data_IF_254628705714
#
_entry.id   IF_254628705714
#
_cell.length_a   1.000
_cell.length_b   1.000
_cell.length_c   1.000
_cell.angle_alpha   90.00
_cell.angle_beta   90.00
_cell.angle_gamma   90.00
#
_symmetry.space_group_name_H-M   'P 1'
#
loop_
_entity.id
_entity.type
_entity.pdbx_description
1 polymer ?
#
# COMPACT_ATOMS: atom_id res chain seq x y z
N UNK A 1 -26.28 -10.57 -30.74
CA UNK A 1 -24.63 -11.49 -31.19
C UNK A 1 -23.80 -9.85 -29.87
N UNK A 2 -22.81 -10.58 -29.56
CA UNK A 2 -22.01 -9.60 -28.32
C UNK A 2 -20.99 -9.40 -29.77
N UNK A 3 -20.71 -8.33 -30.15
CA UNK A 3 -19.75 -7.78 -31.09
C UNK A 3 -18.54 -7.46 -30.35
N UNK A 4 -17.70 -8.12 -31.35
CA UNK A 4 -16.34 -8.84 -31.53
C UNK A 4 -14.97 -8.15 -31.68
N UNK A 5 -15.64 -7.31 -32.84
CA UNK A 5 -14.84 -6.79 -33.44
C UNK A 5 -13.88 -5.58 -32.69
N UNK A 6 -14.64 -4.46 -31.80
CA UNK A 6 -13.50 -3.95 -31.18
C UNK A 6 -13.11 -4.57 -29.41
N UNK A 7 -12.69 -5.58 -29.16
CA UNK A 7 -12.40 -5.91 -27.96
C UNK A 7 -12.08 -5.10 -26.44
N UNK A 8 -10.92 -4.24 -27.29
CA UNK A 8 -10.28 -2.83 -26.48
C UNK A 8 -11.09 -1.76 -25.83
N UNK A 9 -11.81 -1.55 -27.20
CA UNK A 9 -13.09 -0.20 -26.54
C UNK A 9 -13.99 -0.87 -26.27
N UNK A 10 -14.68 -2.31 -26.39
CA UNK A 10 -15.31 -2.77 -25.04
C UNK A 10 -15.38 -3.36 -23.90
N UNK A 11 -14.13 -3.75 -23.80
CA UNK A 11 -13.72 -3.74 -22.65
C UNK A 11 -13.50 -2.48 -21.33
N UNK A 12 -12.98 -1.44 -22.20
CA UNK A 12 -12.26 -0.59 -21.76
C UNK A 12 -13.32 0.38 -20.87
N UNK A 13 -14.89 0.31 -21.59
CA UNK A 13 -16.11 0.91 -21.29
C UNK A 13 -16.73 0.26 -20.30
N UNK A 14 -16.42 -1.24 -20.55
CA UNK A 14 -17.13 -1.83 -19.54
C UNK A 14 -16.74 -1.57 -17.96
N UNK A 15 -15.02 -1.77 -17.79
CA UNK A 15 -14.22 -1.21 -16.39
C UNK A 15 -14.95 0.29 -16.03
N UNK A 16 -14.78 1.18 -17.03
CA UNK A 16 -15.25 2.50 -16.62
C UNK A 16 -16.54 2.01 -16.06
N UNK A 17 -17.47 1.56 -16.64
CA UNK A 17 -19.05 1.36 -15.91
C UNK A 17 -18.73 0.16 -15.09
N UNK A 18 -17.76 -0.47 -14.18
CA UNK A 18 -17.67 -1.18 -13.00
C UNK A 18 -18.18 -2.54 -13.18
N UNK A 19 -18.91 -3.12 -14.70
CA UNK A 19 -19.54 -4.25 -14.99
C UNK A 19 -18.51 -5.33 -15.20
N UNK A 20 -18.30 -5.88 -14.20
CA UNK A 20 -16.74 -7.01 -14.31
C UNK A 20 -17.65 -8.04 -14.71
N UNK A 21 -18.99 -8.61 -14.24
CA UNK A 21 -19.87 -10.06 -14.66
C UNK A 21 -19.72 -9.59 -16.14
N UNK A 22 -20.21 -8.44 -16.75
CA UNK A 22 -20.40 -8.64 -18.36
C UNK A 22 -18.69 -8.62 -18.73
N UNK A 23 -17.53 -8.21 -18.54
CA UNK A 23 -16.60 -8.25 -18.93
C UNK A 23 -15.84 -9.51 -18.32
N UNK A 24 -16.33 -10.76 -17.58
CA UNK A 24 -15.88 -11.98 -17.85
C UNK A 24 -17.07 -12.72 -18.66
N UNK A 25 -17.92 -12.49 -18.79
CA UNK A 25 -18.94 -12.87 -19.76
C UNK A 25 -18.40 -12.66 -21.14
N UNK A 26 -17.89 -11.52 -21.52
CA UNK A 26 -16.92 -10.77 -22.66
C UNK A 26 -16.08 -12.05 -22.84
N UNK A 27 -14.79 -11.77 -22.50
CA UNK A 27 -13.80 -12.50 -22.46
C UNK A 27 -14.12 -13.79 -22.62
N UNK A 28 -14.96 -14.77 -22.04
CA UNK A 28 -15.18 -15.88 -22.41
C UNK A 28 -16.17 -16.57 -23.44
N UNK A 29 -16.85 -15.49 -24.27
CA UNK A 29 -16.80 -15.49 -25.76
C UNK A 29 -15.69 -15.07 -26.45
N UNK A 30 -14.72 -14.70 -26.44
CA UNK A 30 -13.37 -14.49 -27.04
C UNK A 30 -12.61 -15.66 -27.23
N UNK A 31 -12.72 -16.47 -25.71
CA UNK A 31 -11.61 -17.59 -25.15
C UNK A 31 -12.53 -18.82 -26.14
N UNK A 32 -13.56 -18.71 -26.69
CA UNK A 32 -14.50 -19.84 -27.11
C UNK A 32 -14.37 -19.95 -28.51
N UNK A 33 -13.51 -18.44 -28.71
CA UNK A 33 -12.92 -18.80 -30.17
C UNK A 33 -11.70 -18.65 -30.14
N UNK A 34 -10.78 -18.30 -29.40
CA UNK A 34 -9.44 -19.02 -29.36
C UNK A 34 -9.33 -18.71 -27.87
N UNK A 35 -8.99 -19.81 -27.03
CA UNK A 35 -8.53 -19.94 -26.05
C UNK A 35 -7.23 -19.57 -25.43
N UNK A 36 -6.62 -19.21 -26.22
CA UNK A 36 -5.00 -18.53 -26.38
C UNK A 36 -5.17 -17.01 -26.32
N UNK A 37 -6.30 -16.39 -26.69
CA UNK A 37 -6.42 -15.07 -26.76
C UNK A 37 -5.84 -13.95 -25.34
N UNK A 38 -4.81 -13.57 -25.75
CA UNK A 38 -4.36 -12.76 -24.29
C UNK A 38 -4.96 -11.54 -23.90
N UNK A 39 -5.83 -11.10 -24.51
CA UNK A 39 -6.57 -9.68 -24.36
C UNK A 39 -7.88 -10.48 -23.68
N UNK A 40 -8.62 -11.66 -23.72
CA UNK A 40 -9.33 -11.92 -22.85
C UNK A 40 -8.97 -13.13 -21.93
N UNK A 41 -7.66 -13.68 -21.73
CA UNK A 41 -7.29 -14.09 -20.47
C UNK A 41 -6.46 -12.95 -19.91
N UNK A 42 -6.34 -11.91 -19.81
CA UNK A 42 -5.68 -10.77 -18.94
C UNK A 42 -6.82 -10.20 -18.47
N UNK A 43 -7.81 -9.94 -19.20
CA UNK A 43 -8.54 -8.93 -18.72
C UNK A 43 -9.99 -9.80 -17.82
N UNK A 44 -9.88 -11.05 -17.96
CA UNK A 44 -10.69 -12.27 -17.28
C UNK A 44 -10.13 -12.19 -15.69
N UNK A 45 -8.51 -12.31 -15.94
CA UNK A 45 -7.87 -12.62 -14.42
C UNK A 45 -8.32 -11.01 -13.76
N UNK A 46 -8.04 -10.08 -14.57
CA UNK A 46 -8.10 -8.70 -13.64
C UNK A 46 -10.12 -8.70 -13.30
N UNK A 47 -10.93 -8.71 -13.81
CA UNK A 47 -12.42 -8.72 -13.89
C UNK A 47 -12.63 -9.75 -12.40
N UNK A 48 -12.13 -11.20 -12.63
CA UNK A 48 -12.09 -11.63 -11.64
C UNK A 48 -11.12 -11.13 -10.11
N UNK A 49 -10.04 -10.55 -10.41
CA UNK A 49 -9.61 -9.66 -9.06
C UNK A 49 -10.67 -8.38 -8.52
N UNK A 50 -11.28 -7.81 -9.23
CA UNK A 50 -12.17 -7.25 -9.05
C UNK A 50 -13.79 -7.71 -8.64
N UNK A 51 -13.68 -8.85 -8.30
CA UNK A 51 -15.09 -9.34 -7.72
C UNK A 51 -14.17 -10.11 -6.52
N UNK A 52 -13.59 -10.10 -6.12
CA UNK A 52 -12.83 -10.72 -5.47
C UNK A 52 -12.69 -12.17 -5.60
N UNK A 53 -12.60 -13.12 -7.12
CA UNK A 53 -13.06 -14.01 -7.08
C UNK A 53 -11.69 -14.47 -6.92
N UNK A 54 -10.70 -14.54 -6.62
CA UNK A 54 -9.54 -14.84 -6.39
C UNK A 54 -9.44 -16.11 -7.11
N UNK A 55 -9.52 -17.39 -6.93
CA UNK A 55 -9.09 -18.57 -7.54
C UNK A 55 -9.01 -18.42 -8.84
N UNK A 56 -10.75 -17.98 -9.20
CA UNK A 56 -10.61 -17.75 -11.01
C UNK A 56 -9.63 -17.34 -11.68
N UNK A 57 -9.44 -15.65 -10.66
CA UNK A 57 -8.01 -14.88 -10.82
C UNK A 57 -7.01 -15.86 -11.38
N UNK A 58 -6.69 -16.41 -10.49
CA UNK A 58 -5.13 -17.53 -10.42
C UNK A 58 -5.29 -18.19 -12.05
N UNK A 59 -6.53 -18.74 -12.27
CA UNK A 59 -6.52 -19.68 -13.09
C UNK A 59 -6.49 -19.41 -14.79
N UNK A 60 -7.04 -17.78 -14.83
CA UNK A 60 -7.03 -17.05 -15.54
C UNK A 60 -5.55 -16.80 -15.64
N UNK A 61 -4.74 -16.07 -14.76
CA UNK A 61 -2.87 -16.04 -15.27
C UNK A 61 -2.63 -16.97 -15.49
N UNK A 62 -2.97 -18.48 -14.85
CA UNK A 62 -1.83 -19.44 -15.15
C UNK A 62 -2.02 -20.11 -16.65
N UNK A 63 -3.01 -19.42 -17.19
CA UNK A 63 -3.34 -19.70 -18.27
C UNK A 63 -2.41 -18.51 -19.45
N UNK A 64 -2.48 -17.43 -18.99
CA UNK A 64 -1.51 -16.53 -20.05
C UNK A 64 -0.19 -16.85 -19.47
N UNK A 65 0.34 -17.02 -18.21
CA UNK A 65 1.33 -17.82 -17.81
C UNK A 65 1.76 -19.08 -18.63
N UNK A 66 1.25 -19.79 -19.00
CA UNK A 66 1.47 -20.89 -19.87
C UNK A 66 2.17 -20.33 -21.05
N UNK A 67 1.55 -19.21 -21.67
CA UNK A 67 1.83 -18.50 -22.99
C UNK A 67 2.88 -18.12 -22.88
N UNK A 68 2.78 -16.76 -22.04
CA UNK A 68 4.21 -16.03 -21.72
C UNK A 68 4.58 -15.78 -20.64
N UNK A 69 5.43 -16.84 -20.19
CA UNK A 69 6.30 -17.19 -18.65
C UNK A 69 6.60 -15.53 -18.23
N UNK A 70 6.58 -14.63 -19.12
CA UNK A 70 7.54 -13.21 -18.15
C UNK A 70 6.07 -12.04 -18.73
N UNK A 71 4.63 -12.66 -19.23
CA UNK A 71 3.77 -11.21 -19.13
C UNK A 71 3.58 -10.98 -17.65
N UNK A 72 3.91 -9.39 -17.39
CA UNK A 72 4.30 -8.70 -16.67
C UNK A 72 2.84 -8.03 -15.67
N UNK A 73 2.09 -7.96 -16.78
CA UNK A 73 0.35 -7.75 -16.15
C UNK A 73 -0.26 -8.94 -15.70
N UNK A 74 0.17 -10.18 -16.17
CA UNK A 74 -0.24 -11.97 -15.14
C UNK A 74 0.67 -11.59 -14.06
N UNK A 75 1.64 -12.05 -13.86
CA UNK A 75 2.43 -11.83 -12.87
C UNK A 75 1.70 -10.87 -11.54
N UNK A 76 2.13 -9.41 -12.02
CA UNK A 76 1.13 -8.76 -10.99
C UNK A 76 -0.05 -9.18 -10.29
N UNK A 77 -1.08 -9.57 -11.75
CA UNK A 77 -2.37 -10.02 -11.17
C UNK A 77 -2.44 -11.22 -10.39
N UNK A 78 -1.69 -12.35 -10.53
CA UNK A 78 -1.31 -13.84 -9.93
C UNK A 78 -1.16 -13.13 -8.20
N UNK A 79 -0.04 -12.41 -8.37
CA UNK A 79 0.08 -11.31 -6.49
C UNK A 79 -0.94 -10.78 -6.11
N UNK A 80 -1.54 -10.16 -6.75
CA UNK A 80 -2.58 -9.78 -6.24
C UNK A 80 -3.65 -10.60 -5.40
N UNK A 81 -3.87 -11.53 -6.07
CA UNK A 81 -4.99 -12.79 -6.35
C UNK A 81 -4.25 -13.54 -5.28
N UNK A 82 -3.25 -13.82 -4.74
CA UNK A 82 -1.94 -14.65 -3.71
C UNK A 82 -2.73 -14.16 -2.59
N UNK A 83 -2.04 -12.37 -2.69
CA UNK A 83 -2.50 -11.54 -1.45
C UNK A 83 -3.83 -11.82 -0.92
N UNK A 84 -5.12 -11.70 -1.74
CA UNK A 84 -6.59 -11.80 -1.64
C UNK A 84 -6.67 -13.25 -1.04
N UNK A 85 -6.04 -14.35 -1.14
CA UNK A 85 -6.18 -15.78 -1.17
C UNK A 85 -5.48 -15.70 0.33
N UNK A 86 -4.40 -14.52 1.00
CA UNK A 86 -3.41 -14.72 2.05
C UNK A 86 -2.36 -16.12 1.65
N UNK A 87 -2.06 -16.38 0.64
CA UNK A 87 -1.26 -17.04 0.75
C UNK A 87 0.15 -16.26 0.37
N UNK A 88 0.91 -16.15 1.02
CA UNK A 88 1.88 -15.05 1.35
C UNK A 88 2.94 -15.85 1.02
N UNK A 89 3.32 -17.09 0.94
CA UNK A 89 4.67 -17.91 1.03
C UNK A 89 4.99 -17.71 -0.46
N UNK A 90 3.76 -17.82 -1.47
CA UNK A 90 3.68 -18.13 -2.97
C UNK A 90 4.10 -17.35 -3.54
N UNK A 91 4.12 -15.62 -3.25
CA UNK A 91 4.24 -14.11 -3.82
C UNK A 91 5.96 -13.83 -3.57
N UNK A 92 6.87 -14.37 -2.90
CA UNK A 92 8.05 -13.89 -3.11
C UNK A 92 8.62 -14.60 -4.47
N UNK A 93 8.86 -15.39 -4.90
CA UNK A 93 8.75 -16.23 -6.07
C UNK A 93 8.33 -15.74 -7.83
N UNK A 94 6.85 -14.77 -7.79
CA UNK A 94 6.42 -14.05 -8.15
C UNK A 94 7.19 -12.69 -8.48
N UNK A 95 7.25 -12.16 -7.42
CA UNK A 95 7.98 -10.45 -7.36
C UNK A 95 9.30 -10.73 -7.73
N UNK A 96 9.86 -12.19 -7.34
CA UNK A 96 11.41 -12.38 -7.96
C UNK A 96 11.73 -12.69 -9.23
N UNK A 97 10.81 -12.66 -9.99
CA UNK A 97 10.90 -12.16 -11.36
C UNK A 97 10.54 -11.49 -11.91
N UNK A 98 9.40 -10.56 -11.38
CA UNK A 98 9.06 -9.16 -11.64
C UNK A 98 9.95 -8.21 -11.56
N UNK A 99 11.00 -8.45 -10.45
CA UNK A 99 12.59 -7.77 -10.27
C UNK A 99 13.31 -8.34 -11.11
N UNK A 100 13.45 -9.34 -11.45
CA UNK A 100 14.27 -9.86 -12.67
C UNK A 100 14.26 -8.84 -13.99
N UNK A 101 13.30 -8.54 -14.06
CA UNK A 101 12.55 -7.77 -15.28
C UNK A 101 13.03 -6.68 -15.18
N UNK A 102 12.53 -5.98 -14.05
CA UNK A 102 12.85 -4.55 -13.45
C UNK A 102 13.01 -4.22 -12.08
N UNK A 103 14.16 -4.40 -11.59
CA UNK A 103 14.94 -4.53 -10.09
C UNK A 103 14.74 -3.33 -9.40
N UNK A 104 13.66 -2.45 -10.03
CA UNK A 104 13.40 -1.01 -9.44
C UNK A 104 12.05 -0.88 -9.61
N UNK A 105 11.23 -1.97 -10.06
CA UNK A 105 9.74 -2.05 -9.91
C UNK A 105 9.19 -1.66 -8.55
N UNK A 106 8.65 -0.28 -7.99
CA UNK A 106 8.12 0.12 -6.75
C UNK A 106 7.45 -0.77 -6.51
N UNK A 107 6.08 -1.13 -7.29
CA UNK A 107 4.86 -2.10 -7.05
C UNK A 107 6.04 -3.31 -6.81
N UNK A 108 6.33 -4.05 -7.14
CA UNK A 108 6.97 -5.55 -6.74
C UNK A 108 7.76 -5.80 -5.55
N UNK A 109 8.98 -4.76 -5.62
CA UNK A 109 9.33 -4.41 -4.01
C UNK A 109 8.39 -3.93 -2.87
N UNK A 110 7.47 -3.57 -3.33
CA UNK A 110 6.65 -3.37 -1.96
C UNK A 110 5.38 -4.46 -1.76
N UNK A 111 5.14 -5.23 -2.70
CA UNK A 111 4.60 -6.35 -2.47
C UNK A 111 5.31 -7.55 -2.20
N UNK A 112 6.67 -7.83 -2.59
CA UNK A 112 7.72 -8.50 -1.83
C UNK A 112 8.08 -8.53 -0.64
N UNK A 113 7.89 -7.01 -0.16
CA UNK A 113 8.09 -6.10 1.54
C UNK A 113 6.71 -6.63 2.24
N UNK A 114 5.78 -6.78 1.61
CA UNK A 114 4.54 -7.26 2.22
C UNK A 114 3.89 -8.34 2.45
N UNK A 115 4.48 -9.71 1.55
CA UNK A 115 4.17 -10.58 1.72
C UNK A 115 5.35 -11.26 2.66
N UNK A 116 6.75 -10.73 2.90
CA UNK A 116 7.91 -11.15 4.28
C UNK A 116 7.19 -11.03 5.21
N UNK A 117 6.66 -9.45 5.24
CA UNK A 117 5.97 -9.10 6.73
C UNK A 117 4.97 -9.79 7.44
N UNK A 118 4.14 -10.77 6.30
CA UNK A 118 2.76 -11.26 6.63
C UNK A 118 3.35 -12.46 7.29
N UNK A 119 4.85 -13.06 6.44
CA UNK A 119 5.41 -14.28 7.24
C UNK A 119 6.13 -14.07 8.39
N UNK A 120 6.15 -13.09 8.97
CA UNK A 120 6.86 -12.60 10.43
C UNK A 120 8.44 -12.44 9.87
N UNK A 121 8.54 -12.22 8.88
CA UNK A 121 10.18 -11.37 8.26
C UNK A 121 10.51 -9.98 8.20
N UNK A 122 10.19 -9.42 9.42
CA UNK A 122 9.78 -8.29 8.88
C UNK A 122 11.38 -7.27 9.04
N UNK A 123 12.35 -7.73 9.62
CA UNK A 123 14.03 -7.45 8.74
C UNK A 123 14.00 -7.68 7.56
N UNK A 124 13.78 -8.69 6.52
CA UNK A 124 14.04 -9.16 5.53
C UNK A 124 12.26 -7.89 4.52
N UNK A 125 11.38 -7.82 5.54
CA UNK A 125 10.64 -6.82 4.59
C UNK A 125 10.89 -5.09 4.74
N UNK A 126 12.00 -5.01 5.56
CA UNK A 126 11.94 -3.30 5.98
C UNK A 126 13.18 -3.51 4.66
N UNK A 127 13.98 -4.35 4.25
CA UNK A 127 14.98 -4.25 3.22
C UNK A 127 14.22 -3.41 1.73
N UNK A 128 13.26 -4.74 1.70
CA UNK A 128 12.57 -4.04 0.11
C UNK A 128 12.08 -2.68 0.15
N UNK A 129 11.07 -2.44 1.06
CA UNK A 129 10.63 -1.17 1.68
C UNK A 129 11.68 -0.13 1.07
N UNK A 130 13.04 -0.45 2.11
CA UNK A 130 14.26 0.33 1.55
C UNK A 130 14.65 0.74 -0.03
N UNK A 131 14.58 -0.20 -0.58
CA UNK A 131 14.41 -0.03 -2.04
C UNK A 131 13.55 0.48 -2.45
N UNK A 132 12.45 -0.01 -2.15
CA UNK A 132 11.49 0.74 -3.02
C UNK A 132 11.64 2.60 -2.61
N UNK A 133 11.57 3.25 -1.01
CA UNK A 133 11.88 4.10 -0.94
C UNK A 133 13.14 4.99 -1.44
N UNK A 134 14.19 4.31 -2.40
CA UNK A 134 15.40 4.84 -2.64
C UNK A 134 15.05 5.32 -4.05
N UNK A 135 14.09 4.49 -5.02
CA UNK A 135 13.23 4.86 -5.87
C UNK A 135 12.51 6.14 -5.92
N UNK A 136 11.59 5.99 -5.00
CA UNK A 136 10.37 6.62 -4.58
C UNK A 136 10.14 7.21 -3.17
N UNK A 137 11.31 8.13 -2.74
CA UNK A 137 11.37 8.30 -1.40
C UNK A 137 9.90 9.01 -0.35
N UNK A 138 9.22 9.43 -1.51
CA UNK A 138 7.65 9.95 -1.06
C UNK A 138 6.84 8.89 -1.09
N UNK A 139 6.56 7.23 -1.52
CA UNK A 139 5.94 6.82 -1.61
C UNK A 139 5.27 5.98 -0.22
N UNK A 140 4.02 6.69 -0.44
CA UNK A 140 3.22 6.51 1.04
C UNK A 140 3.03 4.89 1.55
N UNK A 141 2.68 4.60 0.57
CA UNK A 141 2.73 2.51 0.83
C UNK A 141 3.88 1.92 1.45
N UNK A 142 4.79 2.53 0.44
CA UNK A 142 6.67 2.06 1.10
C UNK A 142 6.58 2.52 2.28
N UNK A 143 6.58 3.99 2.53
CA UNK A 143 6.40 4.71 4.31
C UNK A 143 5.59 3.79 5.06
N UNK A 144 4.18 3.84 4.67
CA UNK A 144 3.37 3.09 6.06
C UNK A 144 4.06 1.85 6.12
N UNK A 145 4.19 1.00 5.36
CA UNK A 145 4.33 -0.31 5.33
C UNK A 145 5.38 -0.97 5.99
N UNK A 146 6.81 -0.18 5.76
CA UNK A 146 8.28 -0.09 6.46
C UNK A 146 8.20 0.30 8.14
N UNK A 147 7.10 1.14 8.57
CA UNK A 147 6.87 2.24 9.38
C UNK A 147 5.93 0.80 10.20
N UNK A 148 5.42 -0.08 9.85
CA UNK A 148 4.35 -0.78 10.21
C UNK A 148 5.66 -2.24 10.52
N UNK A 149 6.16 -2.66 10.04
CA UNK A 149 7.40 -3.30 9.65
C UNK A 149 7.74 -2.95 11.25
N UNK A 150 9.37 -1.75 11.14
CA UNK A 150 9.37 -1.10 12.58
C UNK A 150 9.00 -1.18 13.70
N UNK A 151 7.62 -0.73 13.57
CA UNK A 151 6.39 -1.08 15.03
C UNK A 151 6.67 -2.56 15.73
N UNK A 152 6.49 -3.41 14.64
CA UNK A 152 6.46 -4.88 14.98
C UNK A 152 7.42 -5.20 15.75
N UNK A 153 9.16 -4.65 14.90
CA UNK A 153 10.10 -4.97 15.63
C UNK A 153 10.67 -4.16 16.82
N UNK A 154 9.56 -3.00 17.21
CA UNK A 154 9.61 -2.83 18.44
C UNK A 154 10.79 -1.25 18.34
N UNK A 155 10.82 -1.20 17.46
CA UNK A 155 11.80 0.24 16.73
C UNK A 155 10.54 1.42 16.68
N UNK A 156 9.96 1.69 17.76
CA UNK A 156 8.79 2.95 18.31
C UNK A 156 9.37 4.02 17.06
N UNK A 157 10.34 4.38 17.72
CA UNK A 157 11.29 5.86 17.02
C UNK A 157 11.29 6.09 15.59
N UNK A 158 12.01 5.10 14.98
CA UNK A 158 12.29 5.33 13.48
C UNK A 158 10.32 4.79 12.98
N UNK A 159 9.80 4.04 13.66
CA UNK A 159 8.34 3.79 13.16
C UNK A 159 7.61 5.37 13.21
N UNK A 160 7.37 6.12 14.19
CA UNK A 160 7.02 7.51 14.46
C UNK A 160 7.57 8.11 13.31
N UNK A 161 9.08 8.09 13.18
CA UNK A 161 9.21 9.35 11.73
C UNK A 161 9.01 8.75 10.70
N UNK A 162 8.80 7.56 10.24
CA UNK A 162 8.17 6.86 9.00
C UNK A 162 6.85 7.54 9.30
N UNK A 163 5.79 7.32 10.08
CA UNK A 163 4.67 7.78 9.49
C UNK A 163 4.63 10.05 10.00
N UNK A 164 5.62 10.19 10.74
CA UNK A 164 5.83 11.55 10.15
C UNK A 164 6.23 11.95 8.36
N UNK A 165 6.76 10.95 7.78
CA UNK A 165 6.79 11.14 6.63
C UNK A 165 5.70 10.96 5.89
N UNK A 166 4.99 10.19 5.82
CA UNK A 166 4.03 9.89 5.36
C UNK A 166 2.53 10.60 5.53
N UNK A 167 3.03 11.66 6.77
CA UNK A 167 1.74 12.55 6.98
C UNK A 167 2.22 13.83 6.13
N UNK A 168 3.69 14.22 5.64
CA UNK A 168 4.28 15.39 5.09
C UNK A 168 4.01 14.86 3.27
N UNK A 169 4.17 13.41 3.02
CA UNK A 169 3.88 13.28 1.85
C UNK A 169 2.34 13.27 1.27
N UNK A 170 1.32 13.10 2.04
CA UNK A 170 0.10 12.83 1.94
C UNK A 170 -0.91 13.34 3.34
N UNK A 171 -1.25 14.35 3.48
CA UNK A 171 -1.73 14.78 4.82
C UNK A 171 -3.25 14.44 5.21
N UNK A 172 -4.04 14.12 3.98
CA UNK A 172 -5.26 13.45 3.91
C UNK A 172 -5.10 12.42 4.86
N UNK A 173 -4.24 11.07 5.03
CA UNK A 173 -3.96 10.34 5.53
C UNK A 173 -3.89 10.01 7.12
N UNK A 174 -4.95 10.57 7.60
CA UNK A 174 -5.27 10.53 9.21
C UNK A 174 -4.82 9.41 9.63
N UNK A 175 -4.95 8.17 9.14
CA UNK A 175 -4.18 7.00 9.66
C UNK A 175 -2.86 6.64 10.24
N UNK A 176 -2.05 7.79 10.03
CA UNK A 176 -0.54 7.56 10.08
C UNK A 176 -0.13 8.81 11.41
N UNK A 177 -0.94 9.73 11.51
CA UNK A 177 -0.89 10.42 12.87
C UNK A 177 -1.33 9.41 14.06
N UNK A 178 -2.24 8.57 13.92
CA UNK A 178 -3.11 7.27 14.82
C UNK A 178 -1.60 6.37 14.86
N UNK A 179 -1.26 6.28 14.02
CA UNK A 179 -0.37 4.79 13.91
C UNK A 179 1.21 5.24 15.33
N UNK A 180 1.24 6.74 14.88
CA UNK A 180 2.60 7.84 14.54
C UNK A 180 1.98 7.39 16.57
N UNK A 181 0.98 7.97 16.93
CA UNK A 181 0.64 8.03 18.46
C UNK A 181 0.81 6.94 19.22
N UNK A 182 -0.08 5.75 18.64
CA UNK A 182 0.25 4.33 19.75
C UNK A 182 1.58 3.81 19.23
N UNK A 183 2.81 4.57 18.08
CA UNK A 183 4.68 4.06 18.34
C UNK A 183 4.92 5.11 19.97
N UNK A 184 4.55 6.19 19.85
CA UNK A 184 5.07 6.98 20.92
C UNK A 184 4.29 6.21 22.39
N UNK A 185 3.27 5.72 22.36
CA UNK A 185 2.20 5.22 23.52
C UNK A 185 2.80 3.68 24.23
N UNK A 186 3.67 2.94 23.16
CA UNK A 186 4.37 1.82 22.91
C UNK A 186 5.75 2.26 23.63
N UNK A 187 6.27 3.33 23.34
CA UNK A 187 7.69 3.59 23.87
C UNK A 187 7.31 4.42 24.99
N UNK A 188 6.62 4.58 25.86
CA UNK A 188 6.29 5.30 27.11
C UNK A 188 5.86 6.86 27.21
N UNK A 189 6.11 7.13 26.27
CA UNK A 189 6.11 9.00 25.64
C UNK A 189 4.65 9.12 25.35
N UNK A 190 4.01 9.43 26.71
CA UNK A 190 2.72 9.69 26.58
C UNK A 190 2.45 11.41 26.17
N UNK A 191 2.97 12.32 26.23
CA UNK A 191 2.98 13.79 25.60
C UNK A 191 3.32 13.43 24.08
N UNK A 192 4.26 13.07 23.71
CA UNK A 192 4.16 13.43 22.24
C UNK A 192 3.06 12.15 21.60
N UNK A 193 3.02 11.00 22.44
CA UNK A 193 1.50 10.72 21.89
C UNK A 193 0.66 11.15 21.90
N UNK A 194 -0.02 12.15 22.64
CA UNK A 194 -0.85 13.09 22.69
C UNK A 194 -0.89 13.99 22.17
N UNK A 195 0.42 14.49 21.43
CA UNK A 195 0.43 15.78 20.38
C UNK A 195 0.51 15.14 19.23
N UNK A 196 0.92 13.57 18.47
CA UNK A 196 0.80 12.74 17.56
C UNK A 196 -0.75 12.71 17.37
N UNK A 197 -1.85 12.32 17.99
CA UNK A 197 -2.80 12.17 18.33
C UNK A 197 -3.72 13.72 18.07
N UNK A 198 -2.69 14.88 17.73
CA UNK A 198 -3.57 15.64 17.06
C UNK A 198 -2.80 15.66 16.02
N UNK A 199 -2.46 15.26 15.38
CA UNK A 199 -1.13 15.33 13.87
C UNK A 199 -0.67 16.05 13.65
N UNK A 200 0.30 16.40 14.64
CA UNK A 200 1.51 17.13 15.27
C UNK A 200 2.63 16.40 14.53
N UNK A 201 3.57 17.20 13.59
CA UNK A 201 4.76 16.64 12.96
C UNK A 201 6.01 16.61 14.38
N UNK A 202 6.82 15.91 13.90
CA UNK A 202 8.02 15.40 15.34
C UNK A 202 8.54 16.90 15.35
N UNK A 203 8.97 17.69 14.44
CA UNK A 203 9.38 19.37 14.79
C UNK A 203 8.77 19.98 15.91
N UNK A 204 7.24 20.36 15.45
CA UNK A 204 6.05 20.93 15.79
C UNK A 204 6.16 20.45 17.03
N UNK A 205 5.65 19.00 17.84
CA UNK A 205 6.07 18.16 19.14
C UNK A 205 7.05 18.85 19.56
N UNK A 206 8.20 18.88 19.87
CA UNK A 206 9.64 19.48 20.06
C UNK A 206 9.38 20.80 20.75
N UNK A 207 8.90 21.48 19.48
CA UNK A 207 8.43 23.07 20.12
C UNK A 207 7.54 22.93 21.18
N UNK A 208 6.74 22.42 21.42
CA UNK A 208 5.35 22.83 22.23
C UNK A 208 6.02 21.78 23.61
N UNK A 209 6.70 20.96 23.74
CA UNK A 209 7.42 20.42 24.98
C UNK A 209 8.60 21.28 25.86
N UNK A 210 9.55 21.47 24.45
CA UNK A 210 10.53 22.79 25.16
C UNK A 210 9.59 23.78 25.53
N UNK A 211 8.59 24.32 25.30
CA UNK A 211 7.98 25.70 25.80
C UNK A 211 7.42 25.15 27.48
N UNK A 212 6.52 24.31 27.17
CA UNK A 212 5.75 23.61 28.60
C UNK A 212 6.83 23.70 29.33
N UNK A 213 8.30 22.50 29.16
CA UNK A 213 9.55 22.65 30.18
C UNK A 213 9.91 24.16 30.37
N UNK A 214 9.58 24.98 30.02
CA UNK A 214 10.13 26.67 29.81
C UNK A 214 9.44 27.57 31.06
N UNK A 215 7.94 27.16 30.36
CA UNK A 215 6.83 27.77 31.24
C UNK A 215 6.20 26.85 32.55
N UNK A 216 7.30 25.87 32.87
CA UNK A 216 7.08 24.87 33.73
C UNK A 216 5.20 24.73 34.18
N UNK A 217 4.29 24.18 32.89
CA UNK A 217 3.42 23.72 33.00
C UNK A 217 3.55 22.05 32.24
N UNK A 218 2.26 21.65 32.02
CA UNK A 218 2.39 20.72 31.24
C UNK A 218 2.22 20.53 29.72
N UNK A 219 2.35 19.55 28.89
CA UNK A 219 2.41 19.72 27.81
C UNK A 219 1.26 20.05 27.20
N UNK A 220 -0.14 19.42 27.75
CA UNK A 220 -1.62 19.90 27.52
C UNK A 220 -1.64 21.28 27.48
N UNK A 221 -1.41 21.82 28.71
CA UNK A 221 -1.87 23.32 29.20
C UNK A 221 -0.89 24.00 27.99
N UNK A 222 0.88 23.84 27.86
CA UNK A 222 1.04 24.85 26.65
C UNK A 222 0.19 24.43 25.43
N UNK A 223 0.00 23.16 24.71
CA UNK A 223 -0.82 23.05 23.94
C UNK A 223 -2.04 23.70 23.85
N UNK A 224 -2.57 23.96 24.45
CA UNK A 224 -3.88 24.64 24.51
C UNK A 224 -3.93 26.25 24.61
N UNK A 225 -3.06 26.63 25.09
CA UNK A 225 -2.23 28.11 25.30
C UNK A 225 -1.84 28.52 23.62
N UNK A 226 -1.22 27.49 23.28
CA UNK A 226 -0.64 27.73 21.52
C UNK A 226 -2.02 27.90 20.61
N UNK A 227 -3.14 26.90 21.17
CA UNK A 227 -4.07 27.29 20.22
C UNK A 227 -4.78 28.19 20.17
N UNK A 228 -4.85 28.58 21.38
CA UNK A 228 -5.74 29.37 22.05
C UNK A 228 -4.95 30.90 21.30
N UNK A 229 -3.69 31.28 21.20
CA UNK A 229 -3.08 32.32 20.95
C UNK A 229 -3.48 32.35 19.16
N UNK A 230 -2.97 31.33 18.44
CA UNK A 230 -3.06 31.36 17.18
C UNK A 230 -4.01 31.47 16.56
N UNK A 231 -5.68 31.32 17.18
CA UNK A 231 -6.74 32.07 17.25
C UNK A 231 -7.00 33.42 17.20
N UNK A 232 -6.69 34.11 18.32
CA UNK A 232 -6.58 35.15 18.37
C UNK A 232 -5.86 36.18 17.62
N UNK A 233 -4.72 36.06 16.77
CA UNK A 233 -3.86 36.54 15.64
C UNK A 233 -4.76 36.15 14.56
N UNK A 234 -5.47 34.99 14.34
CA UNK A 234 -6.10 35.28 12.96
C UNK A 234 -7.50 35.52 12.82
N UNK A 235 -7.95 36.85 14.11
CA UNK A 235 -8.63 38.15 14.21
C UNK A 235 -8.65 39.03 13.80
#
# INVERSE_FOLDING_TARGET
MIDLTDPVATITRLFEGEKYSEIIRYCRLMLEKDPRDMTGLQNLAMAHIRLDEYQDALDACEKVLGIDSSDEYALKNKVLALEGLRRFDEIPGFCEKLLSMDAKDVWALNSMGMALGQLGKDEESAVFYDRALAEEPKNVTSLMNKALAMYRMNYFDESADLYDRVQQADPAIKAAAAAKSDAYSRSGRKDEAFLAAQGLLAEEMKGIISRAAENKCTVFHQFCQDEFDEKEKGR
#
